data_IF_731003961871
#
_entry.id   IF_731003961871
#
_cell.length_a   1.000
_cell.length_b   1.000
_cell.length_c   1.000
_cell.angle_alpha   90.00
_cell.angle_beta   90.00
_cell.angle_gamma   90.00
#
_symmetry.space_group_name_H-M   'P 1'
#
loop_
_entity.id
_entity.type
_entity.pdbx_description
1 polymer ?
#
# COMPACT_ATOMS: atom_id res chain seq x y z
N UNK A 1 36.25 -18.87 -7.08
CA UNK A 1 34.85 -17.74 -6.93
C UNK A 1 34.53 -17.95 -5.66
N UNK A 2 34.34 -17.02 -4.91
CA UNK A 2 33.55 -16.98 -3.82
C UNK A 2 31.84 -16.57 -3.02
N UNK A 3 31.52 -17.68 -2.99
CA UNK A 3 29.72 -17.54 -3.50
C UNK A 3 29.49 -16.63 -1.98
N UNK A 4 29.81 -16.15 -0.74
CA UNK A 4 29.44 -15.35 -0.17
C UNK A 4 29.08 -13.99 -0.57
N UNK A 5 30.17 -13.51 -1.58
CA UNK A 5 30.02 -12.32 -2.28
C UNK A 5 29.11 -12.18 -3.20
N UNK A 6 28.95 -13.07 -3.64
CA UNK A 6 27.93 -13.08 -5.38
C UNK A 6 26.59 -13.17 -4.33
N UNK A 7 26.27 -13.50 -3.09
CA UNK A 7 25.00 -13.72 -2.10
C UNK A 7 24.48 -12.38 -1.79
N UNK A 8 25.53 -12.05 -1.06
CA UNK A 8 26.05 -10.59 -0.63
C UNK A 8 25.28 -9.23 -2.07
N UNK A 9 26.07 -9.49 -2.73
CA UNK A 9 25.69 -8.47 -3.74
C UNK A 9 23.80 -8.56 -4.34
N UNK A 10 23.62 -10.04 -4.34
CA UNK A 10 22.38 -10.26 -4.91
C UNK A 10 21.22 -9.73 -3.85
N UNK A 11 21.66 -10.54 -2.89
CA UNK A 11 20.93 -9.61 -1.34
C UNK A 11 20.78 -8.10 -1.43
N UNK A 12 21.54 -7.14 -2.01
CA UNK A 12 21.58 -6.07 -2.21
C UNK A 12 20.96 -4.96 -3.77
N UNK A 13 20.84 -6.08 -4.99
CA UNK A 13 20.11 -5.40 -5.68
C UNK A 13 18.74 -5.65 -4.88
N UNK A 14 18.60 -6.77 -4.40
CA UNK A 14 16.72 -6.99 -4.13
C UNK A 14 16.44 -6.05 -3.36
N UNK A 15 17.28 -5.44 -2.39
CA UNK A 15 16.93 -4.91 -1.34
C UNK A 15 16.65 -3.28 -2.29
N UNK A 16 17.57 -2.70 -2.76
CA UNK A 16 17.57 -1.99 -3.79
C UNK A 16 16.62 -1.89 -4.75
N UNK A 17 15.76 -2.75 -5.20
CA UNK A 17 14.51 -3.25 -5.94
C UNK A 17 13.32 -2.73 -5.38
N UNK A 18 13.43 -3.81 -4.00
CA UNK A 18 12.48 -3.52 -3.15
C UNK A 18 12.24 -2.12 -2.55
N UNK A 19 13.54 -1.16 -2.34
CA UNK A 19 13.36 0.23 -1.70
C UNK A 19 12.52 0.83 -2.91
N UNK A 20 13.08 0.56 -4.58
CA UNK A 20 12.87 1.81 -4.97
C UNK A 20 11.59 1.29 -5.73
N UNK A 21 10.58 0.26 -5.45
CA UNK A 21 9.29 -0.05 -5.41
C UNK A 21 8.68 0.73 -4.68
N UNK A 22 9.21 0.60 -3.42
CA UNK A 22 8.13 1.37 -2.70
C UNK A 22 8.44 3.16 -2.23
N UNK A 23 9.53 3.39 -2.89
CA UNK A 23 10.05 4.60 -2.07
C UNK A 23 8.53 5.53 -4.19
N UNK A 24 9.09 4.72 -5.02
CA UNK A 24 8.36 5.20 -6.04
C UNK A 24 6.97 5.17 -5.93
N UNK A 25 6.12 4.20 -5.11
CA UNK A 25 4.77 3.78 -4.66
C UNK A 25 4.60 5.04 -3.82
N UNK A 26 5.33 5.64 -3.02
CA UNK A 26 4.93 6.45 -2.16
C UNK A 26 5.04 8.00 -3.16
N UNK A 27 5.73 8.65 -4.46
CA UNK A 27 5.82 9.33 -4.80
C UNK A 27 4.52 9.79 -5.71
N UNK A 28 4.48 8.71 -6.44
CA UNK A 28 3.22 8.45 -6.95
C UNK A 28 1.45 8.71 -6.12
N UNK A 29 1.84 8.04 -5.03
CA UNK A 29 0.67 8.83 -3.98
C UNK A 29 0.69 9.81 -3.69
N UNK A 30 1.81 10.42 -3.16
CA UNK A 30 1.77 11.98 -2.68
C UNK A 30 1.85 12.90 -4.03
N UNK A 31 1.85 12.45 -5.31
CA UNK A 31 1.89 13.26 -6.17
C UNK A 31 -0.05 13.70 -6.98
N UNK A 32 -0.60 12.44 -6.09
CA UNK A 32 -2.16 11.93 -6.72
C UNK A 32 -2.77 13.13 -5.52
N UNK A 33 -2.06 13.33 -4.26
CA UNK A 33 -2.96 13.70 -3.33
C UNK A 33 -2.96 15.46 -3.32
N UNK A 34 -4.33 15.68 -3.47
CA UNK A 34 -4.21 17.07 -3.40
C UNK A 34 -3.76 17.93 -2.40
N UNK A 35 -3.92 17.86 -1.12
CA UNK A 35 -3.05 18.59 -0.24
C UNK A 35 -2.47 17.29 0.87
N UNK A 36 -0.88 17.68 0.54
CA UNK A 36 -0.14 16.81 1.34
C UNK A 36 0.45 17.29 2.68
N UNK A 37 -0.03 18.53 2.85
CA UNK A 37 0.87 18.93 4.23
C UNK A 37 -0.65 18.65 5.26
N UNK A 38 0.33 18.05 6.64
CA UNK A 38 -0.87 17.30 7.23
C UNK A 38 -1.21 15.93 7.22
N UNK A 39 -0.72 15.50 5.97
CA UNK A 39 -0.99 13.84 5.83
C UNK A 39 0.09 13.26 6.79
N UNK A 40 -0.83 11.85 7.20
CA UNK A 40 -0.40 11.12 7.66
C UNK A 40 0.15 9.39 6.76
N UNK A 41 1.35 8.94 6.57
CA UNK A 41 1.52 7.75 6.25
C UNK A 41 1.85 6.59 7.07
N UNK A 42 1.03 5.94 7.27
CA UNK A 42 0.77 5.01 8.06
C UNK A 42 1.72 3.46 7.46
N UNK A 43 2.54 2.81 7.95
CA UNK A 43 3.03 1.37 7.70
C UNK A 43 3.40 0.49 8.35
N UNK A 44 3.45 -0.35 8.53
CA UNK A 44 4.19 -1.48 9.35
C UNK A 44 5.98 -1.03 9.58
N UNK A 45 6.53 -2.35 10.52
CA UNK A 45 7.83 -1.88 10.83
C UNK A 45 9.14 -2.64 9.60
N UNK A 46 8.34 -2.11 8.52
CA UNK A 46 9.53 -3.20 7.56
C UNK A 46 10.78 -2.16 7.15
N UNK A 47 11.83 -2.64 7.24
CA UNK A 47 13.04 -1.88 7.24
C UNK A 47 12.99 -1.24 6.07
N UNK A 48 12.71 -1.10 4.55
CA UNK A 48 12.79 0.01 4.00
C UNK A 48 12.07 1.12 4.40
N UNK A 49 10.58 0.94 5.19
CA UNK A 49 10.04 2.63 6.14
C UNK A 49 10.85 3.94 6.71
N UNK A 50 11.66 2.50 7.43
CA UNK A 50 12.79 3.12 8.24
C UNK A 50 14.33 3.38 7.95
N UNK A 51 14.17 3.00 6.75
CA UNK A 51 15.30 3.97 6.06
C UNK A 51 15.66 5.41 5.43
N UNK A 52 16.88 6.32 5.81
CA UNK A 52 16.76 7.63 6.20
C UNK A 52 16.36 8.08 4.25
N UNK A 53 16.57 7.72 3.61
CA UNK A 53 15.78 8.33 1.89
C UNK A 53 14.49 8.62 2.06
N UNK A 54 13.69 7.09 2.84
CA UNK A 54 12.57 7.24 2.97
C UNK A 54 11.72 8.43 3.37
N UNK A 55 12.12 8.51 5.13
CA UNK A 55 11.95 9.39 6.07
C UNK A 55 12.47 10.41 5.40
N UNK A 56 13.41 11.05 4.64
CA UNK A 56 13.64 12.14 3.92
C UNK A 56 12.64 12.56 2.73
N UNK A 57 11.89 11.67 2.07
CA UNK A 57 11.00 12.20 1.19
C UNK A 57 9.74 12.51 1.78
N UNK A 58 9.47 11.62 2.97
CA UNK A 58 7.99 12.14 3.93
C UNK A 58 8.15 13.55 4.40
N UNK A 59 9.41 14.03 5.11
CA UNK A 59 9.69 15.39 5.66
C UNK A 59 9.72 16.15 4.81
N UNK A 60 10.72 15.76 3.64
CA UNK A 60 10.66 17.47 2.88
C UNK A 60 9.04 17.63 2.05
N UNK A 61 8.17 16.72 1.89
CA UNK A 61 6.96 17.16 1.68
C UNK A 61 5.72 17.62 2.95
N UNK A 62 6.39 17.69 3.85
CA UNK A 62 5.48 17.49 5.25
C UNK A 62 4.64 16.60 6.00
N UNK A 63 4.88 15.35 5.27
CA UNK A 63 4.25 14.61 5.42
C UNK A 63 4.97 13.80 6.98
N UNK A 64 3.63 13.48 8.33
CA UNK A 64 3.91 12.95 9.12
C UNK A 64 4.14 11.08 9.13
N UNK A 65 5.53 10.43 9.60
CA UNK A 65 5.21 9.30 9.50
C UNK A 65 4.91 8.26 10.45
N UNK A 66 3.94 7.50 10.71
CA UNK A 66 3.57 6.82 11.49
C UNK A 66 3.50 5.47 10.98
N UNK A 67 4.40 4.72 12.62
CA UNK A 67 4.60 3.01 12.30
C UNK A 67 3.50 2.34 13.30
N UNK A 68 2.86 1.25 12.73
CA UNK A 68 2.37 -0.14 13.59
C UNK A 68 3.47 -0.13 15.12
N UNK A 69 2.69 -0.44 15.84
CA UNK A 69 3.31 -0.86 17.07
C UNK A 69 3.88 -2.02 16.64
N UNK A 70 5.15 -2.70 17.96
CA UNK A 70 6.13 -3.89 17.16
C UNK A 70 5.00 -4.89 17.66
N UNK A 71 4.56 -5.78 16.73
CA UNK A 71 3.72 -7.30 17.12
C UNK A 71 2.19 -6.79 17.42
N UNK A 72 2.32 -5.73 16.60
CA UNK A 72 0.19 -5.21 16.87
C UNK A 72 -0.02 -5.74 15.30
N UNK A 73 -0.49 -6.62 14.97
CA UNK A 73 -1.50 -6.89 13.97
C UNK A 73 -2.90 -6.26 13.56
N UNK A 74 -3.10 -5.46 14.41
CA UNK A 74 -4.52 -4.51 14.55
C UNK A 74 -4.03 -3.19 14.04
N UNK A 75 -3.16 -2.56 14.00
CA UNK A 75 -2.50 -1.35 13.96
C UNK A 75 -2.71 -1.38 11.97
N UNK A 76 -2.53 -2.55 11.03
CA UNK A 76 -2.34 -3.02 9.79
C UNK A 76 -3.72 -3.35 9.42
N UNK A 77 -4.92 -4.07 10.07
CA UNK A 77 -5.70 -4.84 9.93
C UNK A 77 -7.12 -4.36 8.56
N UNK A 78 -6.77 -3.02 8.54
CA UNK A 78 -7.20 -2.66 7.63
C UNK A 78 -7.29 -3.05 5.96
N UNK A 79 -5.51 -2.89 6.02
CA UNK A 79 -5.15 -2.61 4.60
C UNK A 79 -5.27 -4.80 4.60
N UNK A 80 -4.92 -5.41 5.64
CA UNK A 80 -4.77 -6.87 5.74
C UNK A 80 -6.04 -7.28 5.02
N UNK A 81 -7.30 -6.88 5.86
CA UNK A 81 -8.50 -7.29 5.38
C UNK A 81 -8.90 -6.35 3.70
N UNK A 82 -8.19 -5.19 3.09
CA UNK A 82 -8.85 -5.09 1.98
C UNK A 82 -7.56 -6.32 0.76
N UNK A 83 -6.54 -6.40 0.89
CA UNK A 83 -5.79 -7.69 0.26
C UNK A 83 -6.27 -8.69 0.89
N UNK A 84 -6.70 -9.47 1.65
CA UNK A 84 -7.43 -10.59 1.87
C UNK A 84 -9.00 -10.84 0.82
N UNK A 85 -9.73 -9.34 0.99
CA UNK A 85 -10.90 -9.69 -0.22
C UNK A 85 -10.23 -9.35 -1.43
N UNK A 86 -9.27 -8.88 -1.39
CA UNK A 86 -9.24 -8.65 -3.53
C UNK A 86 -8.55 -9.89 -3.80
N UNK A 87 -7.52 -10.61 -3.08
CA UNK A 87 -7.53 -12.17 -2.78
C UNK A 87 -8.70 -13.16 -3.38
N UNK A 88 -9.53 -12.96 -2.02
CA UNK A 88 -10.57 -13.96 -2.30
C UNK A 88 -11.70 -13.59 -3.92
N UNK A 89 -11.74 -12.02 -3.62
CA UNK A 89 -13.10 -12.06 -4.61
C UNK A 89 -12.08 -12.04 -6.05
N UNK A 90 -10.83 -11.77 -6.38
CA UNK A 90 -10.74 -11.58 -7.88
C UNK A 90 -9.49 -12.53 -7.96
N UNK A 91 -8.64 -12.87 -7.27
CA UNK A 91 -7.49 -13.58 -7.49
C UNK A 91 -7.62 -15.01 -8.31
N UNK A 92 -8.57 -15.39 -7.29
CA UNK A 92 -8.70 -16.92 -7.16
C UNK A 92 -10.20 -17.01 -8.09
N UNK A 93 -10.81 -16.19 -8.79
CA UNK A 93 -11.92 -16.12 -9.58
C UNK A 93 -11.32 -16.33 -11.15
N UNK A 94 -10.18 -14.99 -11.20
CA UNK A 94 -10.02 -14.92 -12.39
C UNK A 94 -8.72 -15.54 -13.07
N UNK A 95 -9.19 -15.93 -14.24
CA UNK A 95 -7.56 -16.25 -15.12
C UNK A 95 -6.82 -15.65 -15.70
N UNK A 96 -5.84 -15.06 -14.74
CA UNK A 96 -4.73 -13.76 -15.50
C UNK A 96 -4.34 -14.47 -16.57
N UNK A 97 -4.17 -13.78 -17.94
CA UNK A 97 -3.66 -13.59 -18.89
C UNK A 97 -2.34 -13.59 -18.88
N UNK A 98 -1.85 -11.87 -18.54
CA UNK A 98 -0.87 -10.96 -18.62
C UNK A 98 -0.66 -9.83 -17.53
N UNK A 99 0.23 -9.54 -17.48
CA UNK A 99 0.46 -8.20 -16.78
C UNK A 99 -0.47 -7.03 -17.13
N UNK A 100 -0.72 -6.89 -17.80
CA UNK A 100 -1.51 -5.47 -18.17
C UNK A 100 -3.33 -5.86 -17.97
N UNK A 101 -3.82 -7.13 -18.07
CA UNK A 101 -5.04 -7.60 -17.89
C UNK A 101 -5.14 -7.56 -16.16
N UNK A 102 -3.63 -7.91 -15.48
CA UNK A 102 -3.69 -8.13 -14.45
C UNK A 102 -3.83 -6.44 -13.86
N UNK A 103 -3.12 -5.30 -14.06
CA UNK A 103 -3.50 -4.28 -13.95
C UNK A 103 -4.49 -3.28 -14.01
N UNK A 104 -5.13 -3.99 -15.23
CA UNK A 104 -6.45 -3.37 -15.75
C UNK A 104 -7.54 -3.87 -14.86
N UNK A 105 -7.75 -4.89 -14.15
CA UNK A 105 -8.45 -5.66 -13.23
C UNK A 105 -8.00 -5.34 -11.75
N UNK A 106 -7.15 -5.22 -11.45
CA UNK A 106 -6.69 -4.47 -10.00
C UNK A 106 -7.32 -3.11 -9.89
N UNK A 107 -7.46 -2.67 -11.14
CA UNK A 107 -8.05 -0.60 -10.76
C UNK A 107 -9.45 -0.85 -11.21
N UNK A 108 -9.81 -1.82 -11.83
CA UNK A 108 -11.39 -2.51 -11.74
C UNK A 108 -12.16 -2.40 -10.67
N UNK A 109 -11.81 -3.71 -9.88
CA UNK A 109 -11.62 -3.84 -8.38
C UNK A 109 -11.79 -2.87 -7.53
N UNK A 110 -10.41 -1.88 -7.54
CA UNK A 110 -10.49 -1.37 -6.51
C UNK A 110 -11.44 -0.10 -6.82
N UNK A 111 -11.80 0.33 -7.83
CA UNK A 111 -13.35 1.29 -8.15
C UNK A 111 -14.37 0.60 -7.42
N UNK A 112 -14.19 -0.67 -7.70
CA UNK A 112 -15.55 -1.32 -7.16
C UNK A 112 -15.66 -1.65 -5.96
N UNK A 113 -14.30 -1.74 -5.23
CA UNK A 113 -14.28 -1.77 -3.75
C UNK A 113 -14.67 -0.70 -2.73
N UNK A 114 -14.17 0.41 -3.50
CA UNK A 114 -14.52 1.92 -2.95
C UNK A 114 -15.77 2.23 -2.80
N UNK A 115 -16.73 2.10 -4.29
CA UNK A 115 -18.11 2.81 -4.72
C UNK A 115 -18.55 2.12 -4.54
N UNK A 116 -19.11 0.71 -4.64
CA UNK A 116 -20.09 -0.45 -5.00
C UNK A 116 -20.11 -1.15 -3.75
N UNK A 117 -18.94 -1.85 -3.57
CA UNK A 117 -18.82 -2.51 -2.67
C UNK A 117 -19.27 -2.60 -1.14
N UNK A 118 -20.36 -2.97 -1.10
CA UNK A 118 -20.91 -2.57 0.95
C UNK A 118 -20.01 -3.39 1.63
N UNK A 119 -20.37 -2.94 3.19
CA UNK A 119 -19.35 -3.43 3.82
C UNK A 119 -20.77 -3.57 5.19
N UNK A 120 -20.98 -4.21 6.23
CA UNK A 120 -21.55 -4.33 7.10
C UNK A 120 -21.11 -3.24 7.95
N UNK A 121 -19.65 -3.21 8.68
CA UNK A 121 -19.35 -2.44 9.60
C UNK A 121 -19.25 -0.94 9.00
N UNK A 122 -19.78 -0.59 7.86
CA UNK A 122 -19.63 0.52 7.47
C UNK A 122 -21.39 0.93 7.05
N UNK A 123 -22.60 0.15 7.63
CA UNK A 123 -23.91 0.45 8.02
C UNK A 123 -24.05 0.36 6.16
N UNK A 124 -23.81 -0.63 5.87
CA UNK A 124 -24.46 -1.11 4.38
C UNK A 124 -23.95 0.12 3.25
N UNK A 125 -22.96 0.74 3.68
CA UNK A 125 -22.50 1.92 2.53
C UNK A 125 -20.80 1.24 2.21
N UNK A 126 -20.73 1.24 0.90
CA UNK A 126 -19.64 1.33 0.35
C UNK A 126 -18.57 2.53 1.23
N UNK A 127 -17.31 2.19 1.27
CA UNK A 127 -16.29 3.02 1.90
C UNK A 127 -16.03 4.72 1.29
N UNK A 128 -16.29 5.12 0.30
CA UNK A 128 -16.42 6.33 -0.44
C UNK A 128 -17.82 6.57 0.56
N UNK A 129 -18.77 6.39 0.31
CA UNK A 129 -20.19 6.52 0.31
C UNK A 129 -20.16 6.84 2.22
N UNK A 130 -19.94 6.11 2.76
CA UNK A 130 -19.63 6.21 4.17
C UNK A 130 -18.41 7.49 4.53
N UNK A 131 -17.54 7.88 3.97
CA UNK A 131 -16.37 8.82 4.10
C UNK A 131 -17.66 9.89 3.90
N UNK A 132 -18.18 9.97 3.00
CA UNK A 132 -18.84 11.30 2.57
C UNK A 132 -20.00 11.65 3.42
N UNK A 133 -20.85 10.68 4.02
CA UNK A 133 -21.61 10.59 5.03
C UNK A 133 -20.83 11.43 6.40
N UNK A 134 -19.66 11.24 6.71
CA UNK A 134 -19.05 11.27 7.65
C UNK A 134 -18.24 12.75 8.32
N UNK A 135 -18.02 13.38 6.79
CA UNK A 135 -17.48 13.91 6.78
C UNK A 135 -18.67 15.39 5.92
N UNK A 136 -19.43 15.28 6.06
CA UNK A 136 -20.84 16.72 6.21
C UNK A 136 -21.16 17.02 7.06
#
# INVERSE_FOLDING_TARGET
>A
MNIKAATATEESRQRCAIFDLVSGTLDVALARAKHVAGLTVHSDQGWHYKMQPYRAMLAHRGVTQSMSRRGNCFDNAVIESFFGTLKTEYFHLEKLGDVDELEAGVNEYIHYYNHERIKLRLKWLSPVQYRLRNTA
#
